data_IF_511728870273
#
_entry.id   IF_511728870273
#
_cell.length_a   1.000
_cell.length_b   1.000
_cell.length_c   1.000
_cell.angle_alpha   90.00
_cell.angle_beta   90.00
_cell.angle_gamma   90.00
#
_symmetry.space_group_name_H-M   'P 1'
#
loop_
_entity.id
_entity.type
_entity.pdbx_description
1 polymer ?
#
# COMPACT_ATOMS: atom_id res chain seq x y z
N UNK A 1 -8.28 -11.87 23.98
CA UNK A 1 -8.83 -10.33 23.66
C UNK A 1 -7.73 -10.18 22.50
N UNK A 2 -8.04 -10.48 21.50
CA UNK A 2 -7.10 -9.95 20.62
C UNK A 2 -7.51 -8.58 20.31
N UNK A 3 -6.82 -7.62 20.11
CA UNK A 3 -6.23 -5.89 19.97
C UNK A 3 -6.48 -6.41 18.11
N UNK A 4 -7.86 -6.75 17.51
CA UNK A 4 -8.09 -6.18 16.09
C UNK A 4 -7.88 -5.16 15.64
N UNK A 5 -6.56 -4.02 15.78
CA UNK A 5 -6.20 -3.27 14.99
C UNK A 5 -6.85 -3.07 14.20
N UNK A 6 -8.36 -2.55 13.81
CA UNK A 6 -8.91 -2.17 12.41
C UNK A 6 -8.16 -1.33 11.51
N UNK A 7 -8.32 -1.09 10.73
CA UNK A 7 -7.98 -0.14 9.70
C UNK A 7 -8.68 1.23 10.27
N UNK A 8 -9.71 1.23 10.45
CA UNK A 8 -9.88 2.69 11.20
C UNK A 8 -9.48 3.03 12.65
N UNK A 9 -8.97 1.66 13.02
CA UNK A 9 -7.79 2.61 14.65
C UNK A 9 -6.77 3.26 14.06
N UNK A 10 -6.51 3.02 12.69
CA UNK A 10 -4.80 3.79 12.17
C UNK A 10 -5.73 4.84 11.42
N UNK A 11 -6.58 5.22 10.92
CA UNK A 11 -7.47 6.59 10.08
C UNK A 11 -7.27 6.61 8.93
N UNK A 12 -7.05 4.93 8.19
CA UNK A 12 -7.49 4.71 6.78
C UNK A 12 -8.59 4.88 6.64
N UNK A 13 -9.12 5.16 5.25
CA UNK A 13 -10.12 5.34 4.94
C UNK A 13 -11.02 3.25 4.50
N UNK A 14 -12.46 3.64 4.87
CA UNK A 14 -13.24 1.70 4.70
C UNK A 14 -12.88 1.59 2.70
N UNK A 15 -12.61 3.19 2.35
CA UNK A 15 -12.60 2.82 0.79
C UNK A 15 -11.10 2.24 0.43
N UNK A 16 -10.15 2.64 1.04
CA UNK A 16 -8.57 2.33 0.74
C UNK A 16 -8.75 0.94 0.76
N UNK A 17 -9.43 0.56 1.97
CA UNK A 17 -9.64 -0.62 2.71
C UNK A 17 -9.86 -1.91 1.49
N UNK A 18 -11.12 -1.15 1.02
CA UNK A 18 -11.79 -1.66 0.04
C UNK A 18 -10.97 -2.15 -1.33
N UNK A 19 -9.96 -1.17 -1.54
CA UNK A 19 -9.27 -1.22 -2.71
C UNK A 19 -7.79 -1.83 -2.60
N UNK A 20 -7.67 -2.15 -1.36
CA UNK A 20 -6.35 -2.49 -0.69
C UNK A 20 -6.89 -4.41 -1.45
N UNK A 21 -8.34 -4.30 -0.48
CA UNK A 21 -8.51 -6.02 -0.86
C UNK A 21 -8.48 -6.72 -1.84
N UNK A 22 -9.07 -5.52 -3.14
CA UNK A 22 -9.93 -5.52 -4.28
C UNK A 22 -8.50 -5.78 -5.06
N UNK A 23 -7.16 -5.01 -4.77
CA UNK A 23 -5.99 -5.14 -5.81
C UNK A 23 -5.31 -6.30 -4.85
N UNK A 24 -5.65 -7.26 -3.45
CA UNK A 24 -4.79 -8.40 -3.53
C UNK A 24 -5.47 -9.80 -3.71
N UNK A 25 -7.15 -9.63 -4.10
CA UNK A 25 -7.82 -10.57 -4.42
C UNK A 25 -7.58 -10.79 -6.43
N UNK A 26 -7.11 -10.11 -6.91
CA UNK A 26 -6.92 -9.54 -8.30
C UNK A 26 -5.43 -9.84 -8.43
N UNK A 27 -4.58 -9.61 -7.82
CA UNK A 27 -2.76 -10.98 -7.65
C UNK A 27 -3.63 -12.42 -7.51
N UNK A 28 -4.37 -12.95 -6.64
CA UNK A 28 -4.73 -13.74 -6.45
C UNK A 28 -4.92 -14.85 -7.38
N UNK A 29 -6.12 -14.20 -8.16
CA UNK A 29 -6.59 -14.83 -9.42
C UNK A 29 -5.90 -14.85 -10.89
N UNK A 30 -5.02 -13.77 -10.73
CA UNK A 30 -3.59 -13.83 -11.69
C UNK A 30 -2.63 -14.01 -12.06
N UNK A 31 -1.92 -14.17 -11.10
CA UNK A 31 -0.32 -14.78 -10.08
C UNK A 31 -0.32 -15.67 -9.62
N UNK A 32 0.17 -16.76 -10.39
CA UNK A 32 0.25 -18.26 -9.56
C UNK A 32 1.57 -18.16 -8.77
N UNK A 33 2.13 -18.76 -7.80
CA UNK A 33 3.67 -18.76 -6.96
C UNK A 33 4.87 -19.15 -8.04
N UNK A 34 4.16 -20.19 -8.67
CA UNK A 34 4.93 -21.28 -9.54
C UNK A 34 5.00 -20.76 -11.13
N UNK A 35 4.17 -20.41 -11.71
CA UNK A 35 3.79 -20.37 -13.07
C UNK A 35 3.89 -18.83 -13.33
N UNK A 36 3.92 -17.68 -12.46
CA UNK A 36 3.73 -16.22 -12.32
C UNK A 36 2.22 -15.66 -13.21
N UNK A 37 2.70 -14.48 -13.86
CA UNK A 37 1.33 -13.78 -14.35
C UNK A 37 0.50 -14.57 -15.76
N UNK A 38 0.00 -15.01 -15.39
CA UNK A 38 -1.09 -15.39 -16.56
C UNK A 38 -1.06 -14.60 -17.88
N UNK A 39 -0.51 -13.15 -18.16
CA UNK A 39 -0.68 -12.30 -18.95
C UNK A 39 0.19 -10.99 -18.25
N UNK A 40 1.55 -10.51 -19.09
CA UNK A 40 1.74 -9.13 -19.01
C UNK A 40 0.75 -8.12 -18.71
N UNK A 41 -0.52 -7.93 -19.22
CA UNK A 41 -1.25 -6.81 -19.52
C UNK A 41 -1.67 -7.26 -17.99
N UNK A 42 -2.07 -8.33 -17.05
CA UNK A 42 -2.76 -8.45 -15.82
C UNK A 42 -1.31 -7.97 -14.74
N UNK A 43 -0.17 -8.30 -15.63
CA UNK A 43 0.99 -7.75 -14.46
C UNK A 43 1.32 -6.25 -14.67
N UNK A 44 0.98 -5.95 -15.74
CA UNK A 44 0.76 -3.99 -15.66
C UNK A 44 0.09 -3.46 -15.42
N UNK A 45 -0.95 -3.91 -14.82
CA UNK A 45 -2.55 -3.33 -14.41
C UNK A 45 -2.10 -3.58 -13.10
N UNK A 46 -1.92 -4.75 -12.37
CA UNK A 46 -1.69 -5.00 -11.13
C UNK A 46 -0.21 -3.72 -10.55
N UNK A 47 0.80 -3.27 -11.26
CA UNK A 47 1.85 -2.60 -10.98
C UNK A 47 1.11 -1.42 -11.30
N UNK A 48 0.26 -0.75 -12.34
CA UNK A 48 -0.27 0.29 -12.10
C UNK A 48 -1.20 1.30 -10.80
N UNK A 49 -1.91 -0.33 -10.73
CA UNK A 49 -3.23 -0.38 -9.66
C UNK A 49 -2.65 0.29 -8.13
N UNK A 50 -1.47 -0.91 -7.57
CA UNK A 50 -0.60 -0.69 -6.73
C UNK A 50 0.30 0.44 -6.42
N UNK A 51 0.51 1.43 -7.52
CA UNK A 51 1.20 2.30 -7.24
C UNK A 51 0.14 3.32 -6.97
N UNK A 52 -0.67 3.73 -7.60
CA UNK A 52 -1.94 4.36 -7.33
C UNK A 52 -2.66 4.41 -5.97
N UNK A 53 -2.46 3.16 -5.50
CA UNK A 53 -3.18 2.29 -4.05
C UNK A 53 -2.26 2.79 -2.65
N UNK A 54 -0.65 2.88 -3.04
CA UNK A 54 0.56 2.86 -2.46
C UNK A 54 0.89 5.22 -2.12
N UNK A 55 0.55 5.73 -2.89
CA UNK A 55 -0.10 6.50 -3.17
C UNK A 55 -1.45 7.66 -2.10
N UNK A 56 -2.45 7.02 -2.71
CA UNK A 56 -3.39 6.56 -1.41
C UNK A 56 -3.15 6.82 -0.36
N UNK A 57 -2.18 5.45 0.01
CA UNK A 57 -2.01 4.81 1.25
C UNK A 57 -1.07 6.20 2.19
N UNK A 58 -0.32 6.74 1.33
CA UNK A 58 1.00 7.82 2.13
C UNK A 58 0.24 8.98 2.45
N UNK A 59 -0.61 9.14 1.54
CA UNK A 59 -1.70 10.26 1.61
C UNK A 59 -2.62 10.52 2.83
N UNK A 60 -3.32 9.54 2.74
CA UNK A 60 -3.78 8.77 4.01
C UNK A 60 -3.16 8.73 5.44
N UNK A 61 -1.72 8.34 5.42
CA UNK A 61 -0.94 8.45 6.48
C UNK A 61 -0.56 9.26 6.94
N UNK A 62 0.05 10.25 5.78
CA UNK A 62 0.79 11.55 6.69
C UNK A 62 -0.69 12.51 7.27
N UNK A 63 -2.03 12.17 7.48
CA UNK A 63 -2.92 12.86 7.64
C UNK A 63 -2.84 12.89 9.03
N UNK A 64 -2.88 11.67 9.86
CA UNK A 64 -2.50 11.06 11.29
C UNK A 64 -1.19 10.84 11.21
N UNK A 65 0.10 10.73 10.57
CA UNK A 65 1.49 10.71 11.17
C UNK A 65 2.14 11.54 10.72
N UNK A 66 2.94 11.80 11.52
CA UNK A 66 4.25 12.61 11.15
C UNK A 66 5.24 11.85 10.21
N UNK A 67 5.48 11.19 9.21
CA UNK A 67 6.34 10.35 8.44
C UNK A 67 7.40 10.55 9.13
N UNK A 68 8.37 10.10 10.15
CA UNK A 68 9.68 10.56 9.99
C UNK A 68 10.19 9.43 8.95
N UNK A 69 10.53 10.10 8.16
CA UNK A 69 11.60 9.10 7.14
C UNK A 69 13.45 8.80 7.37
N UNK A 70 13.07 7.72 8.74
CA UNK A 70 14.86 7.90 9.29
C UNK A 70 15.49 7.28 8.76
N UNK A 71 15.20 7.05 7.90
CA UNK A 71 16.20 6.04 6.40
C UNK A 71 16.79 7.23 5.35
N UNK A 72 16.45 8.33 5.76
CA UNK A 72 17.15 9.70 4.99
C UNK A 72 18.05 10.11 5.55
N UNK A 73 19.50 10.16 5.08
CA UNK A 73 20.45 10.50 5.30
C UNK A 73 20.86 11.92 5.82
N UNK A 74 20.28 12.49 7.41
CA UNK A 74 20.41 13.47 7.72
C UNK A 74 21.79 14.29 7.24
N UNK A 75 21.57 15.63 6.42
CA UNK A 75 22.93 16.39 5.92
C UNK A 75 22.79 17.23 7.14
N UNK A 76 23.40 17.33 8.67
CA UNK A 76 23.29 18.37 9.46
C UNK A 76 24.37 19.52 8.45
N UNK A 77 23.42 20.42 8.08
CA UNK A 77 24.00 21.93 7.96
C UNK A 77 24.50 22.53 9.11
N UNK A 78 25.51 22.55 9.59
CA UNK A 78 25.79 23.93 10.84
C UNK A 78 26.69 24.68 9.99
N UNK A 79 26.77 25.73 9.71
CA UNK A 79 27.26 26.93 10.46
C UNK A 79 28.44 27.54 9.52
#
# INVERSE_FOLDING_TARGET
>A
MGYATTPATYGLSHELGQDLAGWQAFFEQHADPFDGWDSDANLQKWLRDGEWLARRLEEEVQDFADVKREFGVWHDTRS
#
